data_IF_447889258446
#
_entry.id   IF_447889258446
#
_cell.length_a   1.000
_cell.length_b   1.000
_cell.length_c   1.000
_cell.angle_alpha   90.00
_cell.angle_beta   90.00
_cell.angle_gamma   90.00
#
_symmetry.space_group_name_H-M   'P 1'
#
loop_
_entity.id
_entity.type
_entity.pdbx_description
1 polymer ?
#
# COMPACT_ATOMS: atom_id res chain seq x y z
N UNK A 1 -6.99 -12.79 -11.64
CA UNK A 1 -5.92 -12.37 -12.64
C UNK A 1 -5.41 -11.00 -12.45
N UNK A 2 -4.16 -10.74 -12.55
CA UNK A 2 -3.56 -9.49 -12.35
C UNK A 2 -2.96 -8.97 -13.71
N UNK A 3 -3.45 -7.75 -13.79
CA UNK A 3 -3.39 -6.58 -14.66
C UNK A 3 -2.62 -5.82 -14.48
N UNK A 4 -1.62 -5.32 -15.31
CA UNK A 4 -0.39 -3.76 -15.44
C UNK A 4 -1.99 -2.67 -15.81
N UNK A 5 -1.90 -1.44 -14.96
CA UNK A 5 -2.30 -0.44 -15.62
C UNK A 5 -1.60 0.76 -16.35
N UNK A 6 -1.06 0.94 -17.72
CA UNK A 6 -0.39 1.22 -17.69
C UNK A 6 -0.25 3.26 -17.66
N UNK A 7 -1.47 3.53 -17.11
CA UNK A 7 -1.56 5.23 -16.75
C UNK A 7 -1.03 5.23 -15.80
N UNK A 8 -0.51 4.35 -14.50
CA UNK A 8 -0.12 4.54 -13.68
C UNK A 8 1.67 3.44 -13.41
N UNK A 9 1.45 2.75 -14.61
CA UNK A 9 2.85 2.22 -14.47
C UNK A 9 4.37 3.12 -14.13
N UNK A 10 5.19 2.49 -13.47
CA UNK A 10 6.15 3.89 -13.12
C UNK A 10 7.63 2.34 -14.16
N UNK A 11 7.48 1.28 -14.89
CA UNK A 11 8.34 -0.05 -15.20
C UNK A 11 9.60 -0.08 -14.47
N UNK A 12 9.30 -0.17 -12.82
CA UNK A 12 10.16 -0.49 -11.88
C UNK A 12 10.31 -2.10 -11.50
N UNK A 13 9.85 -2.50 -12.49
CA UNK A 13 10.03 -4.10 -12.18
C UNK A 13 9.74 -5.48 -11.33
N UNK A 14 9.04 -4.40 -10.48
CA UNK A 14 9.13 -4.94 -9.03
C UNK A 14 8.09 -6.42 -9.22
N UNK A 15 7.04 -5.94 -10.12
CA UNK A 15 5.85 -7.26 -10.36
C UNK A 15 6.27 -8.28 -11.19
N UNK A 16 7.72 -8.29 -12.08
CA UNK A 16 7.86 -9.00 -12.54
C UNK A 16 8.48 -10.64 -11.34
N UNK A 17 9.08 -10.64 -10.58
CA UNK A 17 9.55 -11.60 -10.02
C UNK A 17 8.60 -12.04 -8.94
N UNK A 18 7.35 -11.40 -8.23
CA UNK A 18 6.31 -12.29 -7.71
C UNK A 18 5.46 -12.38 -8.48
N UNK A 19 5.13 -12.65 -9.66
CA UNK A 19 4.18 -12.86 -10.42
C UNK A 19 3.97 -14.38 -10.59
N UNK A 20 3.06 -15.47 -9.95
CA UNK A 20 3.15 -16.46 -9.88
C UNK A 20 3.02 -17.33 -11.28
N UNK A 21 2.71 -16.81 -12.37
CA UNK A 21 2.60 -17.60 -13.48
C UNK A 21 3.17 -16.87 -14.89
N UNK A 22 3.96 -15.88 -14.28
CA UNK A 22 5.06 -15.05 -15.61
C UNK A 22 4.14 -14.50 -16.63
N UNK A 23 3.27 -14.17 -16.58
CA UNK A 23 2.19 -13.36 -17.07
C UNK A 23 2.46 -11.79 -17.70
N UNK A 24 3.61 -11.18 -16.91
CA UNK A 24 3.70 -9.91 -17.23
C UNK A 24 5.07 -9.71 -17.76
N UNK A 25 5.02 -9.47 -19.19
CA UNK A 25 5.74 -8.85 -19.86
C UNK A 25 6.85 -7.70 -20.06
N UNK A 26 7.74 -7.06 -20.10
CA UNK A 26 8.03 -5.86 -20.47
C UNK A 26 8.55 -5.94 -21.92
N UNK A 27 7.45 -4.73 -22.90
CA UNK A 27 8.64 -4.43 -24.03
C UNK A 27 9.53 -3.52 -24.43
N UNK A 28 9.85 -3.07 -25.36
CA UNK A 28 11.21 -2.31 -25.10
C UNK A 28 10.46 -1.47 -26.06
N UNK A 29 10.03 -0.16 -25.47
CA UNK A 29 9.40 0.87 -25.52
C UNK A 29 10.35 1.70 -26.57
N UNK A 30 11.55 1.79 -26.64
CA UNK A 30 12.27 2.19 -27.39
C UNK A 30 12.36 2.28 -28.98
N UNK A 31 10.93 2.70 -29.21
CA UNK A 31 10.86 2.71 -30.53
C UNK A 31 11.16 4.23 -31.14
N UNK A 32 11.62 4.25 -32.78
CA UNK A 32 11.67 5.37 -33.30
C UNK A 32 12.67 6.35 -33.05
N UNK A 33 12.99 7.68 -32.55
CA UNK A 33 13.94 8.59 -32.12
C UNK A 33 14.94 7.97 -31.05
N UNK A 34 15.13 7.07 -30.13
CA UNK A 34 15.43 6.54 -29.42
C UNK A 34 15.90 5.23 -29.71
N UNK A 35 15.60 4.55 -30.69
CA UNK A 35 16.14 2.95 -30.56
C UNK A 35 17.66 2.98 -31.10
N UNK A 36 17.98 2.14 -30.17
CA UNK A 36 19.54 1.84 -29.85
C UNK A 36 20.31 3.05 -28.99
N UNK A 37 19.59 3.60 -28.45
CA UNK A 37 20.13 4.78 -27.75
C UNK A 37 19.88 4.56 -26.28
N UNK A 38 21.03 5.05 -25.01
CA UNK A 38 20.77 4.01 -24.11
C UNK A 38 21.20 5.47 -22.54
N UNK A 39 20.97 5.26 -21.51
CA UNK A 39 20.98 6.07 -20.50
C UNK A 39 20.04 6.86 -20.56
N UNK A 40 20.60 8.64 -20.60
CA UNK A 40 19.69 9.60 -20.41
C UNK A 40 19.25 9.89 -22.50
N UNK A 41 20.17 9.28 -23.14
CA UNK A 41 19.62 9.98 -24.53
C UNK A 41 18.15 8.86 -25.22
N UNK A 42 18.13 7.72 -23.99
CA UNK A 42 16.91 6.86 -24.86
C UNK A 42 15.52 7.44 -23.25
N UNK A 43 15.77 8.17 -22.81
CA UNK A 43 14.71 8.84 -21.89
C UNK A 43 14.93 10.40 -22.24
N UNK A 44 13.47 10.46 -23.25
CA UNK A 44 13.00 11.79 -23.60
C UNK A 44 12.39 12.48 -22.30
N UNK A 45 12.69 14.20 -21.96
CA UNK A 45 12.11 14.85 -20.94
C UNK A 45 10.88 14.63 -21.21
N UNK A 46 10.03 14.42 -21.97
CA UNK A 46 8.28 13.99 -22.16
C UNK A 46 8.49 12.26 -21.02
N UNK A 47 9.07 11.82 -21.46
CA UNK A 47 8.97 10.82 -20.69
C UNK A 47 9.18 10.77 -19.13
N UNK A 48 10.15 10.90 -19.13
CA UNK A 48 10.96 11.46 -17.86
C UNK A 48 10.01 12.42 -17.22
N UNK A 49 8.73 13.70 -17.52
CA UNK A 49 8.01 13.76 -17.08
C UNK A 49 6.69 13.29 -16.29
N UNK A 50 6.39 12.60 -17.32
CA UNK A 50 5.40 11.14 -17.34
C UNK A 50 5.58 10.42 -16.06
N UNK A 51 6.80 9.94 -16.15
CA UNK A 51 6.91 9.46 -15.11
C UNK A 51 6.94 9.67 -13.84
N UNK A 52 7.47 10.66 -13.71
CA UNK A 52 7.61 11.62 -12.54
C UNK A 52 6.05 11.99 -11.55
N UNK A 53 5.15 12.32 -12.67
CA UNK A 53 3.61 12.46 -12.40
C UNK A 53 2.72 11.00 -11.91
N UNK A 54 2.93 9.83 -12.80
CA UNK A 54 2.87 8.84 -12.14
C UNK A 54 3.08 8.22 -10.47
N UNK A 55 4.71 8.22 -10.57
CA UNK A 55 5.10 8.50 -9.46
C UNK A 55 4.65 9.04 -8.49
N UNK A 56 4.52 10.79 -8.54
CA UNK A 56 3.43 11.52 -7.40
C UNK A 56 2.12 11.06 -6.92
N UNK A 57 1.75 10.58 -8.23
CA UNK A 57 0.42 10.38 -7.82
C UNK A 57 0.13 8.92 -7.53
N UNK A 58 0.91 7.87 -7.65
CA UNK A 58 1.44 6.48 -6.86
C UNK A 58 1.87 7.11 -5.33
N UNK A 59 2.73 7.27 -5.30
CA UNK A 59 2.93 7.84 -4.11
C UNK A 59 2.25 8.76 -3.16
N UNK A 60 0.66 9.59 -3.75
CA UNK A 60 0.01 10.18 -2.55
C UNK A 60 -1.20 9.06 -2.77
N UNK A 61 -1.46 7.88 -3.43
CA UNK A 61 -2.82 6.92 -3.42
C UNK A 61 -1.81 6.23 -2.17
N UNK A 62 -0.69 5.51 -2.17
CA UNK A 62 -0.04 5.04 -0.72
C UNK A 62 -0.62 5.29 0.18
N UNK A 63 -0.28 6.45 0.46
CA UNK A 63 -0.51 7.32 1.95
C UNK A 63 -1.98 7.10 2.33
N UNK A 64 -2.81 7.67 1.08
CA UNK A 64 -4.34 7.30 1.42
C UNK A 64 -4.69 6.46 1.94
N UNK A 65 -4.03 5.43 0.99
CA UNK A 65 -4.78 3.54 1.27
C UNK A 65 -4.15 3.49 2.20
N UNK A 66 -3.34 3.58 2.88
CA UNK A 66 -2.01 3.53 4.55
C UNK A 66 -2.98 3.80 5.34
N UNK A 67 -3.41 5.23 5.16
CA UNK A 67 -4.35 5.94 6.13
C UNK A 67 -6.12 5.63 6.42
N UNK A 68 -6.50 5.30 5.02
CA UNK A 68 -7.74 4.50 5.06
C UNK A 68 -7.60 3.30 5.54
N UNK A 69 -6.54 2.22 5.34
CA UNK A 69 -6.56 1.02 6.24
C UNK A 69 -6.19 1.33 7.71
N UNK A 70 -5.62 1.90 8.48
CA UNK A 70 -5.42 2.18 9.33
C UNK A 70 -6.53 2.47 10.18
N UNK A 71 -7.40 3.38 9.72
CA UNK A 71 -8.72 3.88 9.99
C UNK A 71 -9.30 2.69 10.30
N UNK A 72 -9.96 2.10 8.94
CA UNK A 72 -10.61 0.55 9.27
C UNK A 72 -10.26 -0.38 10.46
N UNK A 73 -8.59 -0.06 11.03
CA UNK A 73 -8.23 -1.04 11.89
C UNK A 73 -8.55 -0.58 13.10
N UNK A 74 -8.52 0.16 13.27
CA UNK A 74 -9.32 1.42 14.56
C UNK A 74 -10.17 1.33 14.46
N UNK A 75 -11.50 1.37 13.53
CA UNK A 75 -12.67 0.94 13.85
C UNK A 75 -12.71 -0.79 14.01
N UNK A 76 -12.35 -1.60 13.77
CA UNK A 76 -12.30 -2.85 13.96
C UNK A 76 -12.08 -2.98 15.24
N UNK A 77 -10.97 -2.63 15.51
CA UNK A 77 -10.59 -2.71 17.30
C UNK A 77 -11.67 -2.22 18.17
N UNK A 78 -12.47 -1.35 17.74
CA UNK A 78 -13.13 -0.06 18.80
C UNK A 78 -14.29 -1.30 19.07
N UNK A 79 -14.35 -1.71 17.55
CA UNK A 79 -15.97 -2.42 17.67
C UNK A 79 -15.75 -3.83 18.01
N UNK A 80 -14.88 -4.76 18.32
CA UNK A 80 -14.33 -5.37 18.89
C UNK A 80 -14.26 -5.34 20.59
N UNK A 81 -13.58 -3.81 20.98
CA UNK A 81 -13.99 -3.70 22.66
C UNK A 81 -15.14 -3.68 22.98
N UNK A 82 -16.45 -2.89 22.39
CA UNK A 82 -17.86 -2.57 22.55
C UNK A 82 -18.70 -4.25 22.85
N UNK A 83 -17.93 -5.24 22.08
CA UNK A 83 -18.92 -6.19 22.26
C UNK A 83 -17.92 -7.91 22.25
N UNK A 84 -16.57 -7.77 23.34
CA UNK A 84 -15.60 -8.41 23.10
C UNK A 84 -16.07 -9.77 24.11
N UNK A 85 -17.24 -9.63 24.62
CA UNK A 85 -17.69 -10.85 25.51
C UNK A 85 -18.64 -11.86 24.19
N UNK A 86 -19.28 -11.21 23.00
CA UNK A 86 -19.71 -11.96 22.10
C UNK A 86 -18.63 -12.63 21.05
N UNK A 87 -17.52 -11.98 20.88
CA UNK A 87 -16.54 -11.90 20.02
C UNK A 87 -15.35 -12.74 20.27
N UNK A 88 -15.33 -12.78 21.76
CA UNK A 88 -14.11 -13.91 22.10
C UNK A 88 -14.69 -15.26 22.12
N UNK A 89 -13.98 -16.19 22.24
CA UNK A 89 -14.13 -17.79 22.06
C UNK A 89 -14.14 -18.09 24.06
N UNK A 90 -13.71 -17.08 24.92
CA UNK A 90 -13.05 -17.35 26.63
C UNK A 90 -14.38 -16.83 26.89
N UNK A 91 -14.83 -17.37 28.21
CA UNK A 91 -15.88 -16.64 29.10
C UNK A 91 -15.26 -16.55 30.26
N UNK A 92 -13.77 -16.66 30.20
CA UNK A 92 -13.42 -16.15 31.90
C UNK A 92 -13.31 -15.40 31.89
N UNK A 93 -13.61 -14.16 32.87
CA UNK A 93 -13.32 -12.84 32.88
C UNK A 93 -12.04 -11.94 33.45
N UNK A 94 -10.86 -12.99 33.59
CA UNK A 94 -9.80 -12.51 33.52
C UNK A 94 -9.28 -12.24 32.55
N UNK A 95 -9.30 -13.71 31.61
CA UNK A 95 -9.16 -13.54 30.03
C UNK A 95 -9.59 -12.57 29.37
N UNK A 96 -10.64 -11.90 29.65
CA UNK A 96 -11.33 -11.02 28.84
C UNK A 96 -10.75 -9.71 29.47
N UNK A 97 -10.19 -9.52 30.69
CA UNK A 97 -9.60 -7.95 30.74
C UNK A 97 -8.51 -8.09 30.70
N UNK A 98 -7.37 -9.21 30.25
CA UNK A 98 -6.20 -8.95 29.79
C UNK A 98 -6.42 -9.10 28.21
N UNK A 99 -7.13 -9.35 27.53
CA UNK A 99 -7.72 -8.94 26.23
C UNK A 99 -7.98 -7.85 26.03
N UNK A 100 -8.68 -7.03 26.75
CA UNK A 100 -9.03 -5.70 26.67
C UNK A 100 -7.94 -4.77 26.83
N UNK A 101 -7.13 -5.26 27.64
CA UNK A 101 -5.67 -4.21 27.99
C UNK A 101 -5.27 -4.68 26.96
N UNK A 102 -4.52 -5.48 26.39
CA UNK A 102 -3.81 -5.87 25.11
C UNK A 102 -4.31 -4.89 23.68
N UNK A 103 -5.28 -4.78 23.52
CA UNK A 103 -6.23 -3.95 22.32
C UNK A 103 -6.34 -2.68 22.81
N UNK A 104 -6.33 -2.31 23.83
CA UNK A 104 -5.92 -1.01 24.43
C UNK A 104 -5.34 -0.21 24.33
N UNK A 105 -3.96 -1.47 24.82
CA UNK A 105 -2.80 -0.69 24.39
C UNK A 105 -2.08 -0.69 23.00
N UNK A 106 -2.86 -1.71 22.09
CA UNK A 106 -2.24 -1.69 20.93
C UNK A 106 -2.91 -0.73 20.21
N UNK A 107 -3.92 -0.02 20.53
CA UNK A 107 -4.41 1.22 19.61
C UNK A 107 -4.16 2.63 20.38
N UNK A 108 -3.26 2.68 21.95
CA UNK A 108 -2.96 3.56 22.31
C UNK A 108 -1.41 4.08 21.19
N UNK A 109 -0.70 2.77 21.52
CA UNK A 109 0.29 3.35 20.22
C UNK A 109 -0.05 3.31 19.10
N UNK A 110 -1.03 2.85 18.38
CA UNK A 110 -1.08 3.00 16.67
C UNK A 110 -1.49 4.67 16.61
N UNK A 111 -2.68 5.38 17.45
CA UNK A 111 -2.94 6.61 17.25
C UNK A 111 -1.57 7.24 17.94
N UNK A 112 -1.21 7.08 18.94
CA UNK A 112 0.17 8.07 19.01
C UNK A 112 1.60 8.11 17.78
N UNK A 113 1.53 7.12 17.11
CA UNK A 113 2.40 6.90 15.63
C UNK A 113 1.85 7.71 14.77
N UNK A 114 0.55 8.32 14.85
CA UNK A 114 0.00 9.18 13.71
C UNK A 114 0.70 9.85 13.73
N UNK A 115 1.04 10.46 12.66
CA UNK A 115 1.36 12.05 12.17
C UNK A 115 0.68 12.62 12.51
N UNK A 116 0.55 13.27 13.09
CA UNK A 116 -0.37 15.21 13.45
C UNK A 116 -0.06 15.74 11.83
N UNK A 117 -1.10 15.76 11.53
CA UNK A 117 -1.32 16.36 10.52
C UNK A 117 -0.92 18.16 10.65
N UNK A 118 -0.25 19.10 10.41
CA UNK A 118 0.26 20.47 10.55
C UNK A 118 -1.29 21.58 9.79
#
# INVERSE_FOLDING_TARGET
>A
MHTVIEAYCTGCELCLPVCPVDCILLEDASEGASAGATGWAAWPQAMADTARSRYEFHSHKRKRDAEEHAKRLEEKAVAKLADLHNQSMHTDPQVLDQKRAVIEAALARARAQRPTKP
#
